data_IF_942881263938
#
_entry.id   IF_942881263938
#
_cell.length_a   1.000
_cell.length_b   1.000
_cell.length_c   1.000
_cell.angle_alpha   90.00
_cell.angle_beta   90.00
_cell.angle_gamma   90.00
#
_symmetry.space_group_name_H-M   'P 1'
#
loop_
_entity.id
_entity.type
_entity.pdbx_description
1 polymer ?
#
# COMPACT_ATOMS: atom_id res chain seq x y z
N UNK A 1 -6.46 -3.78 13.18
CA UNK A 1 -7.78 -4.46 12.57
C UNK A 1 -8.03 -5.95 12.63
N UNK A 2 -7.15 -6.71 13.25
CA UNK A 2 -7.42 -8.08 13.91
C UNK A 2 -8.55 -8.32 14.75
N UNK A 3 -8.49 -7.20 15.44
CA UNK A 3 -9.78 -6.86 16.76
C UNK A 3 -10.82 -6.82 16.17
N UNK A 4 -10.99 -5.99 14.89
CA UNK A 4 -12.41 -5.38 14.55
C UNK A 4 -13.25 -6.89 13.36
N UNK A 5 -12.17 -7.66 13.10
CA UNK A 5 -12.27 -8.88 12.45
C UNK A 5 -12.75 -10.02 13.40
N UNK A 6 -12.46 -10.17 14.62
CA UNK A 6 -12.60 -11.06 15.63
C UNK A 6 -14.61 -10.32 16.04
N UNK A 7 -14.37 -9.15 16.19
CA UNK A 7 -15.78 -8.73 16.74
C UNK A 7 -16.66 -8.82 15.59
N UNK A 8 -16.50 -9.01 14.65
CA UNK A 8 -17.16 -8.97 13.21
C UNK A 8 -17.79 -10.23 13.42
N UNK A 9 -16.96 -11.71 13.58
CA UNK A 9 -17.34 -12.51 13.83
C UNK A 9 -18.24 -12.89 14.74
N UNK A 10 -17.95 -12.25 16.02
CA UNK A 10 -18.76 -12.87 17.28
C UNK A 10 -20.47 -12.50 17.08
N UNK A 11 -20.76 -11.20 16.33
CA UNK A 11 -22.00 -10.46 15.97
C UNK A 11 -22.51 -11.53 15.06
N UNK A 12 -21.70 -12.00 14.06
CA UNK A 12 -21.95 -12.87 12.99
C UNK A 12 -21.83 -12.43 11.38
N UNK A 13 -20.86 -10.87 11.84
CA UNK A 13 -20.88 -9.74 10.63
C UNK A 13 -19.95 -10.65 9.06
N UNK A 14 -20.70 -10.13 8.48
CA UNK A 14 -20.42 -10.98 7.04
C UNK A 14 -18.88 -9.97 6.77
N UNK A 15 -17.48 -10.42 6.41
CA UNK A 15 -16.24 -10.13 6.84
C UNK A 15 -15.63 -9.78 5.28
N UNK A 16 -15.56 -8.89 5.02
CA UNK A 16 -14.76 -8.65 3.36
C UNK A 16 -13.23 -7.56 3.34
N UNK A 17 -12.35 -7.94 3.13
CA UNK A 17 -11.15 -6.99 2.79
C UNK A 17 -11.64 -6.56 1.83
N UNK A 18 -11.54 -5.35 1.62
CA UNK A 18 -11.95 -4.19 0.97
C UNK A 18 -10.60 -3.14 0.34
N UNK A 19 -9.39 -3.60 0.72
CA UNK A 19 -7.97 -3.30 0.30
C UNK A 19 -7.41 -3.61 -0.56
N UNK A 20 -6.35 -3.82 -1.55
CA UNK A 20 -5.12 -4.78 -2.07
C UNK A 20 -4.26 -5.01 -1.70
N UNK A 21 -3.12 -5.84 -1.87
CA UNK A 21 -2.05 -6.41 -1.54
C UNK A 21 -0.92 -5.08 -1.76
N UNK A 22 -0.06 -4.80 -0.99
CA UNK A 22 0.51 -3.40 -1.12
C UNK A 22 1.74 -3.71 -2.41
N UNK A 23 2.31 -5.03 -2.90
CA UNK A 23 3.46 -5.54 -3.90
C UNK A 23 2.19 -5.10 -5.14
N UNK A 24 1.34 -5.45 -5.32
CA UNK A 24 0.24 -4.99 -6.88
C UNK A 24 0.73 -3.45 -6.94
N UNK A 25 0.46 -2.66 -5.79
CA UNK A 25 0.85 -1.33 -5.93
C UNK A 25 2.20 -0.98 -6.44
N UNK A 26 3.42 -1.63 -5.57
CA UNK A 26 4.68 -1.51 -5.94
C UNK A 26 5.05 -1.94 -7.60
N UNK A 27 4.17 -3.07 -8.01
CA UNK A 27 4.58 -3.54 -9.64
C UNK A 27 3.78 -2.26 -10.52
N UNK A 28 2.76 -1.92 -10.30
CA UNK A 28 2.30 -1.09 -10.97
C UNK A 28 2.68 0.84 -10.93
N UNK A 29 3.60 0.72 -10.00
CA UNK A 29 4.34 1.94 -9.60
C UNK A 29 6.08 1.79 -10.62
N UNK A 30 6.53 0.81 -10.22
CA UNK A 30 7.62 0.12 -11.38
C UNK A 30 7.50 0.59 -12.56
N UNK A 31 6.14 0.45 -13.09
CA UNK A 31 5.71 0.81 -14.35
C UNK A 31 5.65 1.72 -14.99
N UNK A 32 4.83 2.62 -13.75
CA UNK A 32 5.25 4.08 -14.14
C UNK A 32 6.21 4.81 -13.90
N UNK A 33 7.31 4.41 -13.61
CA UNK A 33 8.17 4.68 -13.29
C UNK A 33 9.46 4.59 -14.83
N UNK A 34 9.76 6.51 -15.37
CA UNK A 34 11.07 6.16 -16.10
C UNK A 34 12.57 5.51 -15.92
N UNK A 35 13.19 5.30 -16.68
CA UNK A 35 14.60 4.29 -16.58
C UNK A 35 15.61 4.88 -15.58
N UNK A 36 15.31 6.52 -15.38
CA UNK A 36 16.26 7.36 -14.77
C UNK A 36 15.57 7.20 -13.20
N UNK A 37 14.74 7.32 -12.45
CA UNK A 37 13.96 6.79 -11.06
C UNK A 37 14.83 5.32 -11.17
N UNK A 38 14.01 4.68 -11.55
CA UNK A 38 14.41 2.91 -11.55
C UNK A 38 16.19 2.87 -11.00
N UNK A 39 17.36 3.45 -11.75
CA UNK A 39 18.32 3.64 -12.23
C UNK A 39 18.77 4.50 -10.51
N UNK A 40 18.12 5.64 -10.62
CA UNK A 40 18.22 6.86 -9.18
C UNK A 40 17.88 5.55 -8.17
N UNK A 41 16.99 4.56 -7.93
CA UNK A 41 16.81 3.78 -6.65
C UNK A 41 17.72 2.43 -6.22
N UNK A 42 17.50 2.10 -7.67
CA UNK A 42 19.35 0.81 -7.69
C UNK A 42 20.72 1.40 -7.24
N UNK A 43 21.59 2.85 -7.82
CA UNK A 43 22.16 3.43 -6.68
C UNK A 43 22.57 3.54 -5.21
N UNK A 44 20.84 3.87 -5.22
CA UNK A 44 20.59 4.51 -4.01
C UNK A 44 20.68 2.88 -2.90
N UNK A 45 20.30 1.56 -3.25
CA UNK A 45 19.97 0.58 -2.97
C UNK A 45 21.51 -0.11 -2.71
N UNK A 46 22.20 0.12 -3.71
CA UNK A 46 23.50 0.04 -3.77
C UNK A 46 24.58 0.41 -2.59
N UNK A 47 24.34 1.61 -2.68
CA UNK A 47 24.51 2.27 -1.65
C UNK A 47 24.40 2.70 -0.20
N UNK A 48 23.05 1.98 0.19
CA UNK A 48 22.44 1.57 1.14
C UNK A 48 23.11 0.26 1.93
N UNK A 49 23.48 -0.39 0.86
CA UNK A 49 23.90 -2.03 1.15
C UNK A 49 25.92 -1.41 1.50
N UNK A 50 25.95 -1.31 0.43
CA UNK A 50 27.61 -0.51 0.95
C UNK A 50 27.83 0.05 1.97
N UNK A 51 26.98 1.00 2.63
CA UNK A 51 26.99 2.33 3.72
C UNK A 51 26.60 1.63 5.41
N UNK A 52 25.57 -0.07 5.20
CA UNK A 52 25.67 -1.08 6.12
C UNK A 52 26.94 -2.32 6.53
N UNK A 53 27.38 -1.89 5.34
CA UNK A 53 28.79 -3.21 5.30
C UNK A 53 29.98 -2.25 5.68
N UNK A 54 30.50 -2.33 6.29
CA UNK A 54 32.17 -2.04 6.62
C UNK A 54 32.46 -3.21 6.22
N UNK A 55 31.91 -4.38 5.85
CA UNK A 55 32.40 -5.71 5.43
C UNK A 55 31.69 -6.84 4.48
N UNK A 56 31.89 -7.02 3.47
CA UNK A 56 31.02 -7.78 2.41
C UNK A 56 30.72 -9.31 2.34
N UNK A 57 31.23 -9.66 3.82
CA UNK A 57 30.91 -10.89 4.03
C UNK A 57 29.29 -11.33 4.59
N UNK A 58 28.02 -10.86 4.80
CA UNK A 58 26.87 -10.89 4.66
C UNK A 58 25.59 -10.93 4.23
N UNK A 59 25.93 -10.91 2.91
CA UNK A 59 25.19 -10.83 1.24
C UNK A 59 24.41 -12.46 1.35
N UNK A 60 24.87 -13.17 2.11
CA UNK A 60 23.85 -14.61 1.96
C UNK A 60 22.99 -14.40 3.12
N UNK A 61 22.67 -13.06 3.93
CA UNK A 61 21.55 -13.57 5.01
C UNK A 61 20.83 -12.57 4.73
N UNK A 62 20.64 -11.64 3.07
CA UNK A 62 19.65 -11.14 3.27
C UNK A 62 18.03 -11.91 2.10
N UNK A 63 16.97 -11.44 3.09
CA UNK A 63 16.07 -12.72 2.21
C UNK A 63 15.77 -11.25 1.04
N UNK A 64 14.42 -12.11 0.08
CA UNK A 64 14.13 -11.14 -1.12
C UNK A 64 12.61 -10.00 -0.20
N UNK A 65 12.05 -10.79 0.87
CA UNK A 65 11.23 -10.13 1.92
C UNK A 65 11.89 -8.31 2.33
N UNK A 66 13.40 -8.69 3.01
CA UNK A 66 14.43 -7.57 3.18
C UNK A 66 14.39 -7.01 2.31
N UNK A 67 14.90 -7.34 1.03
CA UNK A 67 15.22 -6.41 -0.23
C UNK A 67 13.76 -5.18 -0.32
N UNK A 68 12.92 -6.32 -0.22
CA UNK A 68 11.17 -5.35 -0.76
C UNK A 68 11.19 -4.67 0.49
N UNK A 69 11.23 -4.52 1.23
CA UNK A 69 11.01 -3.58 2.35
C UNK A 69 12.08 -2.85 2.30
N UNK A 70 12.99 -2.80 2.40
CA UNK A 70 14.27 -1.59 2.16
C UNK A 70 14.41 -1.16 0.47
N UNK A 71 13.77 -1.36 -0.40
CA UNK A 71 13.37 -0.92 -1.70
C UNK A 71 12.40 0.20 -1.46
N UNK A 72 11.37 -0.30 -1.05
CA UNK A 72 9.94 0.41 0.03
C UNK A 72 10.16 1.47 0.28
N UNK A 73 11.20 1.46 1.54
CA UNK A 73 11.31 2.81 2.37
C UNK A 73 12.38 3.25 1.77
N UNK A 74 13.63 3.45 0.69
CA UNK A 74 14.10 4.08 0.08
C UNK A 74 13.06 4.66 -1.23
N UNK A 75 12.33 4.37 -1.73
CA UNK A 75 11.38 4.74 -2.45
C UNK A 75 10.33 6.04 -2.03
N UNK A 76 9.95 5.94 -0.38
CA UNK A 76 9.28 6.54 0.59
C UNK A 76 10.32 7.92 0.32
N UNK A 77 11.53 7.72 0.51
CA UNK A 77 12.34 8.85 0.71
C UNK A 77 12.87 9.49 -0.62
N UNK A 78 12.99 8.88 -1.38
CA UNK A 78 13.82 9.41 -2.50
C UNK A 78 12.38 10.34 -3.70
N UNK A 79 11.04 9.73 -3.22
CA UNK A 79 9.47 9.86 -4.10
C UNK A 79 8.82 10.22 -3.02
N UNK A 80 8.73 11.51 -2.38
CA UNK A 80 7.79 11.25 -1.73
C UNK A 80 6.34 11.23 -2.08
N UNK A 81 6.47 12.26 -3.27
CA UNK A 81 5.66 12.55 -4.54
C UNK A 81 4.56 10.96 -4.77
N UNK A 82 5.93 10.01 -4.81
CA UNK A 82 5.28 8.58 -5.38
C UNK A 82 4.79 7.82 -4.58
N UNK A 83 5.24 7.92 -3.06
CA UNK A 83 4.75 7.09 -2.25
C UNK A 83 2.77 7.90 -1.47
N UNK A 84 2.73 9.28 -1.73
CA UNK A 84 1.75 10.16 -1.83
C UNK A 84 0.28 8.81 -3.15
N UNK A 85 0.98 9.28 -4.29
CA UNK A 85 0.27 8.60 -5.21
C UNK A 85 0.03 6.94 -5.19
N UNK A 86 0.89 6.60 -4.45
CA UNK A 86 0.41 4.97 -3.73
C UNK A 86 -0.86 5.04 -3.04
N UNK A 87 -0.39 5.35 -2.10
CA UNK A 87 -1.56 5.99 -1.12
C UNK A 87 -2.96 6.16 -1.63
N UNK A 88 -2.93 7.18 -2.34
CA UNK A 88 -3.99 7.65 -3.24
C UNK A 88 -4.76 6.27 -4.09
N UNK A 89 -3.89 5.50 -4.57
CA UNK A 89 -4.43 4.81 -5.53
C UNK A 89 -5.11 3.46 -4.43
N UNK A 90 -4.67 3.20 -3.77
CA UNK A 90 -5.59 2.31 -2.56
C UNK A 90 -6.50 2.92 -2.37
N UNK A 91 -6.75 4.17 -1.68
CA UNK A 91 -8.00 4.91 -1.57
C UNK A 91 -8.99 4.89 -2.21
N UNK A 92 -8.83 5.39 -3.71
CA UNK A 92 -9.53 4.92 -4.61
C UNK A 92 -10.19 3.65 -4.76
N UNK A 93 -9.01 2.16 -4.55
CA UNK A 93 -9.54 1.25 -5.01
C UNK A 93 -10.90 0.49 -3.55
N UNK A 94 -10.50 0.98 -2.27
CA UNK A 94 -11.06 0.75 -0.95
C UNK A 94 -12.75 1.35 -1.22
N UNK A 95 -12.49 2.67 -1.67
CA UNK A 95 -13.35 3.42 -1.96
C UNK A 95 -14.59 2.58 -3.05
N UNK A 96 -14.05 2.52 -4.52
CA UNK A 96 -14.17 1.56 -5.26
C UNK A 96 -15.35 0.40 -4.73
N UNK A 97 -14.86 -0.53 -3.84
CA UNK A 97 -14.89 -2.01 -2.94
C UNK A 97 -16.04 -1.23 -1.90
N UNK A 98 -16.44 -0.41 -0.92
CA UNK A 98 -17.11 0.29 -0.57
C UNK A 98 -18.05 0.29 -1.39
N UNK A 99 -18.57 1.44 -2.24
CA UNK A 99 -19.07 1.68 -3.22
C UNK A 99 -20.10 0.69 -3.74
N UNK A 100 -19.03 -0.30 -4.11
CA UNK A 100 -20.30 -1.54 -5.08
C UNK A 100 -20.30 -2.49 -3.81
N UNK A 101 -19.75 -2.93 -2.21
CA UNK A 101 -20.71 -3.21 -1.22
C UNK A 101 -22.08 -2.49 -1.26
N UNK A 102 -22.28 -1.05 -1.28
CA UNK A 102 -23.21 -0.27 -0.72
C UNK A 102 -24.32 -0.44 -1.67
N UNK A 103 -24.01 -0.97 -3.04
CA UNK A 103 -25.24 -1.18 -4.29
C UNK A 103 -25.76 -2.34 -4.10
N UNK A 104 -25.36 -3.41 -3.29
CA UNK A 104 -25.62 -4.96 -3.82
C UNK A 104 -26.68 -5.30 -2.57
N UNK A 105 -26.87 -5.00 -1.63
CA UNK A 105 -27.48 -5.18 -0.52
C UNK A 105 -27.87 -3.88 0.66
N UNK A 106 -29.23 -3.91 1.09
CA UNK A 106 -30.06 -2.80 2.07
C UNK A 106 -29.00 -3.63 3.67
N UNK A 107 -27.47 -3.13 3.53
CA UNK A 107 -27.10 -4.06 4.70
C UNK A 107 -26.21 -2.45 5.39
N UNK A 108 -26.59 -2.64 6.41
CA UNK A 108 -25.48 -1.25 7.38
C UNK A 108 -24.35 -1.87 7.20
N UNK A 109 -22.90 -1.25 6.60
CA UNK A 109 -21.41 -1.65 6.17
C UNK A 109 -20.92 -0.45 7.26
N UNK A 110 -19.80 -0.98 8.14
CA UNK A 110 -19.03 -0.65 8.73
C UNK A 110 -17.51 -1.02 8.03
N UNK A 111 -16.96 0.02 7.82
CA UNK A 111 -15.48 0.07 7.13
C UNK A 111 -14.66 0.88 8.13
N UNK A 112 -13.94 -0.15 8.88
CA UNK A 112 -12.42 -0.26 9.82
C UNK A 112 -10.87 -0.11 8.58
N UNK A 113 -10.70 1.36 8.70
CA UNK A 113 -9.86 1.31 8.42
C UNK A 113 -8.36 2.13 8.78
N UNK A 114 -7.17 2.36 8.06
CA UNK A 114 -6.19 2.69 8.91
C UNK A 114 -5.92 4.32 8.60
N UNK A 115 -5.94 5.25 9.47
CA UNK A 115 -5.78 6.52 9.53
C UNK A 115 -4.96 7.26 8.48
N UNK A 116 -4.31 6.68 8.08
CA UNK A 116 -3.84 7.01 7.13
C UNK A 116 -4.34 7.36 5.72
N UNK A 117 -5.60 6.32 5.19
CA UNK A 117 -6.17 6.42 4.66
C UNK A 117 -7.78 6.98 4.60
N UNK A 118 -8.23 7.28 6.22
CA UNK A 118 -9.59 7.60 5.83
C UNK A 118 -10.29 9.10 5.38
N UNK A 119 -9.12 10.13 4.96
CA UNK A 119 -9.60 11.33 4.37
C UNK A 119 -9.87 11.21 3.23
N UNK A 120 -8.97 10.24 2.67
CA UNK A 120 -9.28 9.65 1.16
C UNK A 120 -9.93 9.21 0.55
N UNK A 121 -10.21 7.91 1.28
CA UNK A 121 -11.68 7.10 0.90
C UNK A 121 -12.69 7.82 1.13
N UNK A 122 -13.12 8.57 2.51
CA UNK A 122 -14.05 9.92 2.65
C UNK A 122 -14.44 10.56 1.08
N UNK A 123 -13.16 10.90 0.84
CA UNK A 123 -13.30 11.89 -0.13
C UNK A 123 -13.74 11.31 -1.41
N UNK A 124 -12.95 9.64 -1.97
CA UNK A 124 -13.52 9.13 -2.94
C UNK A 124 -15.13 8.79 -3.41
N UNK A 125 -15.13 8.24 -1.77
CA UNK A 125 -16.76 7.96 -1.82
C UNK A 125 -17.63 9.11 -2.12
N UNK A 126 -17.12 10.05 -1.60
CA UNK A 126 -18.20 11.38 -1.56
C UNK A 126 -18.12 12.01 -3.40
N UNK A 127 -17.35 12.16 -3.63
CA UNK A 127 -17.16 12.31 -4.92
C UNK A 127 -18.06 11.73 -6.49
N UNK A 128 -18.07 10.45 -5.71
CA UNK A 128 -19.08 9.01 -6.69
C UNK A 128 -18.17 8.20 -7.59
N UNK A 129 -16.84 8.98 -7.27
CA UNK A 129 -15.45 8.74 -8.17
C UNK A 129 -15.15 9.35 -9.75
N UNK A 130 -14.94 10.45 -9.91
CA UNK A 130 -14.46 10.61 -11.32
C UNK A 130 -12.69 10.30 -11.49
N UNK A 131 -12.67 9.76 -12.39
CA UNK A 131 -10.83 9.30 -12.82
C UNK A 131 -10.28 10.41 -13.31
#
# INVERSE_FOLDING_TARGET
MLTAVEEAKKIGASVVLIDRDIRITLQLLKDKMTFREKMKIFFSLLRSLFIRKGELIELDRITDEDILDDLVNEFKKLSPNAAKILIDERDIYMAKNLLALSQSEDKKIVAVIGAGHEKGVKRYIKSKIKE
#
